data_IF_393436038666
#
_entry.id   IF_393436038666
#
_cell.length_a   1.000
_cell.length_b   1.000
_cell.length_c   1.000
_cell.angle_alpha   90.00
_cell.angle_beta   90.00
_cell.angle_gamma   90.00
#
_symmetry.space_group_name_H-M   'P 1'
#
loop_
_entity.id
_entity.type
_entity.pdbx_description
1 polymer ?
#
# COMPACT_ATOMS: atom_id res chain seq x y z
N UNK A 1 -12.68 -32.76 40.22
CA UNK A 1 -13.32 -31.69 40.11
C UNK A 1 -11.70 -30.85 39.57
N UNK A 2 -11.53 -30.61 38.05
CA UNK A 2 -9.95 -29.97 37.65
C UNK A 2 -10.68 -28.86 36.56
N UNK A 3 -11.94 -28.29 36.42
CA UNK A 3 -12.47 -27.34 35.75
C UNK A 3 -11.51 -26.37 35.36
N UNK A 4 -10.79 -25.86 35.92
CA UNK A 4 -10.12 -24.15 36.34
C UNK A 4 -9.05 -24.12 35.00
N UNK A 5 -8.28 -24.66 34.74
CA UNK A 5 -7.19 -24.61 34.27
C UNK A 5 -6.83 -24.38 32.85
N UNK A 6 -7.70 -25.16 32.07
CA UNK A 6 -7.41 -24.87 30.71
C UNK A 6 -8.50 -24.07 30.20
N UNK A 7 -9.25 -23.01 30.29
CA UNK A 7 -10.04 -22.06 29.88
C UNK A 7 -9.32 -21.13 29.44
N UNK A 8 -7.97 -20.56 29.88
CA UNK A 8 -6.97 -19.33 29.48
C UNK A 8 -6.45 -20.59 28.29
N UNK A 9 -6.06 -21.73 28.04
CA UNK A 9 -4.89 -22.76 26.59
C UNK A 9 -6.39 -22.49 25.94
N UNK A 10 -7.34 -22.83 26.17
CA UNK A 10 -9.06 -22.85 24.99
C UNK A 10 -8.92 -21.40 23.96
N UNK A 11 -8.48 -20.26 24.85
CA UNK A 11 -8.95 -19.25 24.62
C UNK A 11 -7.62 -18.66 23.64
N UNK A 12 -6.65 -19.16 23.77
CA UNK A 12 -5.33 -18.47 23.43
C UNK A 12 -5.45 -18.73 22.08
N UNK A 13 -5.83 -19.73 21.46
CA UNK A 13 -5.54 -19.69 19.66
C UNK A 13 -6.31 -18.66 19.27
N UNK A 14 -7.46 -18.24 19.62
CA UNK A 14 -8.64 -17.62 18.72
C UNK A 14 -8.18 -16.19 18.92
N UNK A 15 -7.59 -16.13 20.32
CA UNK A 15 -6.92 -14.47 20.62
C UNK A 15 -5.77 -14.17 19.73
N UNK A 16 -4.70 -15.62 19.26
CA UNK A 16 -3.70 -15.33 18.86
C UNK A 16 -3.98 -14.62 17.47
N UNK A 17 -5.01 -15.89 17.00
CA UNK A 17 -5.51 -15.39 15.81
C UNK A 17 -5.70 -13.65 15.52
N UNK A 18 -6.88 -13.80 16.61
CA UNK A 18 -7.17 -12.08 16.06
C UNK A 18 -6.42 -10.94 16.33
N UNK A 19 -4.91 -11.43 17.41
CA UNK A 19 -4.21 -10.25 17.30
C UNK A 19 -3.34 -10.07 16.27
N UNK A 20 -2.22 -11.29 15.68
CA UNK A 20 -2.58 -11.58 14.06
C UNK A 20 -2.79 -10.99 13.08
N UNK A 21 -4.28 -11.40 12.90
CA UNK A 21 -4.79 -10.39 12.06
C UNK A 21 -5.00 -8.88 12.05
N UNK A 22 -4.94 -8.82 13.88
CA UNK A 22 -4.95 -7.25 13.71
C UNK A 22 -3.41 -6.19 14.05
N UNK A 23 -2.48 -7.32 13.80
CA UNK A 23 -1.36 -7.01 13.40
C UNK A 23 -1.05 -6.91 11.69
N UNK A 24 -1.43 -7.83 11.14
CA UNK A 24 -0.96 -7.79 9.40
C UNK A 24 -2.12 -7.06 9.07
N UNK A 25 -3.42 -6.82 9.37
CA UNK A 25 -4.24 -6.39 8.17
C UNK A 25 -3.97 -4.42 8.44
N UNK A 26 -3.51 -3.84 9.59
CA UNK A 26 -2.72 -2.89 9.52
C UNK A 26 -2.02 -2.60 9.05
N UNK A 27 -0.73 -3.66 9.05
CA UNK A 27 0.42 -3.48 8.08
C UNK A 27 0.10 -3.06 6.74
N UNK A 28 -0.71 -4.35 6.38
CA UNK A 28 -1.79 -4.04 4.74
C UNK A 28 -2.38 -3.20 4.64
N UNK A 29 -3.10 -2.34 5.40
CA UNK A 29 -3.72 -1.37 5.39
C UNK A 29 -2.89 0.20 5.05
N UNK A 30 -1.60 -0.02 5.75
CA UNK A 30 -0.75 0.95 5.39
C UNK A 30 0.11 0.93 3.95
N UNK A 31 0.13 -0.57 3.13
CA UNK A 31 0.19 -0.64 1.85
C UNK A 31 -0.19 -0.26 0.77
N UNK A 32 -1.30 -0.05 1.03
CA UNK A 32 -2.41 0.90 0.21
C UNK A 32 -2.07 2.40 -0.23
N UNK A 33 -1.51 2.84 0.59
CA UNK A 33 -0.74 4.70 0.68
C UNK A 33 0.76 4.17 0.05
N UNK A 34 1.90 3.28 0.84
CA UNK A 34 3.07 3.24 0.85
C UNK A 34 3.69 2.52 -0.68
N UNK A 35 2.87 1.93 -0.99
CA UNK A 35 3.33 1.40 -2.71
C UNK A 35 3.09 1.80 -4.48
N UNK A 36 1.83 3.03 -3.91
CA UNK A 36 1.51 3.34 -4.92
C UNK A 36 2.24 5.28 -5.19
N UNK A 37 2.27 5.14 -3.90
CA UNK A 37 3.46 6.61 -3.33
C UNK A 37 4.76 6.38 -3.49
N UNK A 38 5.36 4.99 -3.08
CA UNK A 38 6.62 4.66 -3.65
C UNK A 38 6.60 4.67 -5.66
N UNK A 39 6.37 4.25 -6.10
CA UNK A 39 5.82 4.10 -7.31
C UNK A 39 5.98 5.23 -7.78
N UNK A 40 5.21 6.04 -7.63
CA UNK A 40 4.84 7.61 -8.31
C UNK A 40 6.42 8.75 -7.36
N UNK A 41 6.84 8.07 -6.47
CA UNK A 41 7.77 8.96 -5.95
C UNK A 41 9.08 8.17 -7.20
N UNK A 42 9.75 7.48 -7.16
CA UNK A 42 10.12 6.81 -7.90
C UNK A 42 10.57 6.94 -9.52
N UNK A 43 8.85 6.60 -9.58
CA UNK A 43 8.77 6.44 -11.44
C UNK A 43 8.33 8.19 -12.07
N UNK A 44 7.66 8.93 -11.24
CA UNK A 44 7.22 9.90 -11.65
C UNK A 44 5.96 9.58 -12.31
N UNK A 45 5.41 8.93 -12.87
CA UNK A 45 4.48 8.02 -13.83
C UNK A 45 3.27 7.45 -13.27
N UNK A 46 2.05 8.04 -13.03
CA UNK A 46 0.52 7.71 -12.89
C UNK A 46 0.66 6.66 -13.25
N UNK A 47 0.90 6.74 -14.54
CA UNK A 47 0.23 5.43 -15.54
C UNK A 47 1.31 4.04 -15.27
N UNK A 48 2.53 3.94 -14.44
CA UNK A 48 3.38 2.99 -13.85
C UNK A 48 2.73 2.56 -12.34
N UNK A 49 1.70 3.69 -11.76
CA UNK A 49 1.26 3.30 -10.37
C UNK A 49 -0.38 2.58 -10.96
N UNK A 50 -0.41 2.97 -12.38
CA UNK A 50 -1.75 2.46 -12.04
C UNK A 50 -1.90 0.72 -12.86
N UNK A 51 -0.21 0.65 -13.70
CA UNK A 51 0.07 -0.95 -14.14
C UNK A 51 -0.01 -1.36 -12.74
N UNK A 52 0.69 -0.81 -11.61
CA UNK A 52 1.34 -2.10 -10.52
C UNK A 52 0.27 -2.39 -9.99
N UNK A 53 -0.95 -1.34 -9.89
CA UNK A 53 -2.31 -1.57 -8.81
C UNK A 53 -2.93 -2.60 -9.53
N UNK A 54 -3.31 -2.62 -10.93
CA UNK A 54 -3.83 -3.65 -12.23
C UNK A 54 -3.40 -4.74 -12.05
N UNK A 55 -1.79 -5.07 -11.68
CA UNK A 55 -0.75 -6.22 -11.33
C UNK A 55 -1.20 -7.10 -10.14
N UNK A 56 -1.08 -6.41 -8.87
CA UNK A 56 -1.67 -6.49 -7.85
C UNK A 56 -3.26 -7.42 -7.89
N UNK A 57 -4.57 -6.46 -8.39
CA UNK A 57 -5.43 -7.07 -8.69
C UNK A 57 -5.80 -8.25 -9.15
N UNK A 58 -4.70 -8.56 -10.45
CA UNK A 58 -5.03 -9.65 -11.15
C UNK A 58 -4.33 -10.89 -10.47
N UNK A 59 -2.96 -10.63 -10.15
CA UNK A 59 -2.21 -11.98 -8.95
C UNK A 59 -3.54 -12.09 -7.78
N UNK A 60 -4.29 -10.85 -6.82
CA UNK A 60 -4.89 -11.17 -6.07
C UNK A 60 -6.30 -12.61 -6.86
N UNK A 61 -6.87 -12.10 -8.25
CA UNK A 61 -7.97 -13.01 -8.30
C UNK A 61 -7.58 -14.11 -8.95
N UNK A 62 -5.60 -14.37 -9.63
CA UNK A 62 -5.42 -15.45 -9.98
C UNK A 62 -5.19 -16.51 -9.13
N UNK A 63 -4.76 -16.02 -7.68
CA UNK A 63 -4.28 -16.35 -6.42
C UNK A 63 -6.12 -17.13 -5.75
N UNK A 64 -6.91 -16.31 -6.07
CA UNK A 64 -8.36 -16.80 -5.33
C UNK A 64 -8.75 -18.05 -6.15
N UNK A 65 -8.62 -18.44 -7.31
CA UNK A 65 -8.41 -19.94 -8.11
C UNK A 65 -7.69 -20.66 -7.57
N UNK A 66 -6.60 -20.44 -7.29
CA UNK A 66 -5.67 -21.40 -6.63
C UNK A 66 -5.67 -21.97 -5.05
N UNK A 67 -6.77 -20.81 -4.03
CA UNK A 67 -6.69 -20.52 -2.66
C UNK A 67 -7.10 -22.33 -2.10
N UNK A 68 -8.57 -23.04 -2.83
CA UNK A 68 -8.51 -24.48 -2.21
C UNK A 68 -7.58 -25.17 -2.37
N UNK A 69 -6.92 -25.45 -3.73
CA UNK A 69 -6.15 -26.54 -3.91
C UNK A 69 -4.84 -26.68 -2.74
N UNK A 70 -4.07 -25.08 -2.64
CA UNK A 70 -3.62 -24.99 -1.67
C UNK A 70 -3.75 -24.95 0.12
N UNK A 71 -4.64 -24.56 0.56
CA UNK A 71 -5.04 -24.83 1.26
C UNK A 71 -5.47 -26.51 1.81
N UNK A 72 -5.76 -26.84 0.17
CA UNK A 72 -6.12 -28.79 0.77
C UNK A 72 -5.08 -29.08 1.37
N UNK A 73 -3.75 -28.89 0.47
CA UNK A 73 -2.10 -29.17 0.30
C UNK A 73 -1.75 -28.84 1.65
N UNK A 74 -1.54 -28.21 2.40
CA UNK A 74 -0.87 -27.45 3.38
C UNK A 74 -1.27 -27.07 4.99
N UNK A 75 -2.83 -26.96 4.57
CA UNK A 75 -3.73 -26.47 5.87
C UNK A 75 -3.74 -25.30 5.93
N UNK A 76 -4.67 -24.68 7.09
CA UNK A 76 -5.01 -23.31 7.26
C UNK A 76 -4.10 -22.61 7.62
N UNK A 77 -3.38 -23.35 8.83
CA UNK A 77 -2.32 -22.85 9.31
C UNK A 77 -1.13 -22.26 9.21
N UNK A 78 -0.23 -23.26 8.07
CA UNK A 78 0.70 -22.87 7.10
C UNK A 78 0.56 -21.72 5.88
N UNK A 79 -0.44 -21.97 5.29
CA UNK A 79 -1.19 -21.26 4.16
C UNK A 79 -1.07 -20.05 4.77
N UNK A 80 -1.41 -19.55 5.86
CA UNK A 80 -1.38 -18.39 6.44
C UNK A 80 0.09 -17.58 6.96
N UNK A 81 0.50 -18.20 7.26
CA UNK A 81 2.31 -18.33 7.97
C UNK A 81 2.96 -17.76 6.75
N UNK A 82 2.57 -18.86 5.43
CA UNK A 82 3.77 -18.75 4.59
C UNK A 82 2.90 -17.10 3.80
N UNK A 83 1.50 -16.85 3.88
CA UNK A 83 1.15 -16.04 2.92
C UNK A 83 1.41 -14.65 3.87
N UNK A 84 1.74 -14.33 5.05
CA UNK A 84 2.40 -13.08 5.49
C UNK A 84 3.88 -12.97 5.59
N UNK A 85 4.59 -14.27 5.35
CA UNK A 85 6.32 -14.19 5.09
C UNK A 85 5.98 -13.99 3.52
N UNK A 86 5.64 -14.08 2.87
CA UNK A 86 5.51 -13.99 1.21
C UNK A 86 5.28 -12.45 1.17
N UNK A 87 4.10 -11.66 1.72
CA UNK A 87 3.63 -10.20 1.65
C UNK A 87 5.17 -9.52 2.57
N UNK A 88 5.53 -9.98 3.66
CA UNK A 88 6.69 -9.66 4.19
C UNK A 88 7.69 -8.97 3.59
N UNK A 89 8.36 -10.46 2.66
CA UNK A 89 9.91 -10.72 2.14
C UNK A 89 9.19 -9.54 0.79
N UNK A 90 8.02 -9.67 0.08
CA UNK A 90 8.13 -8.44 -1.52
C UNK A 90 8.25 -7.37 -0.75
N UNK A 91 7.26 -6.99 0.65
CA UNK A 91 7.25 -5.90 1.29
C UNK A 91 9.20 -5.24 1.81
N UNK A 92 9.81 -5.92 2.06
CA UNK A 92 11.13 -5.53 2.61
C UNK A 92 11.95 -5.97 1.42
N UNK A 93 11.45 -6.70 0.24
CA UNK A 93 12.43 -6.41 -1.19
C UNK A 93 12.62 -5.07 -1.81
N UNK A 94 10.91 -4.48 -1.81
CA UNK A 94 11.45 -2.94 -2.64
C UNK A 94 12.60 -2.31 -1.87
N UNK A 95 12.15 -1.82 -0.77
CA UNK A 95 13.45 -0.78 -0.36
C UNK A 95 14.91 -1.43 -0.23
N UNK A 96 15.03 -2.61 -0.20
CA UNK A 96 16.66 -3.06 0.07
C UNK A 96 17.08 -3.07 -1.58
N UNK A 97 16.23 -3.50 -2.53
CA UNK A 97 16.92 -3.34 -4.00
C UNK A 97 16.53 -2.22 -4.44
N UNK A 98 15.74 -1.30 -3.56
CA UNK A 98 16.12 -0.05 -4.03
C UNK A 98 17.49 1.02 -3.79
N UNK A 99 17.29 0.69 -2.65
CA UNK A 99 18.82 0.85 -1.40
C UNK A 99 20.12 0.43 -2.60
N UNK A 100 20.18 -0.98 -2.97
CA UNK A 100 21.14 -1.51 -3.92
C UNK A 100 21.78 -0.92 -4.73
N UNK A 101 20.53 -0.20 -5.86
CA UNK A 101 20.59 0.28 -6.76
C UNK A 101 19.38 -0.10 -7.72
N UNK A 102 19.76 -1.11 -7.53
CA UNK A 102 19.12 -3.25 -8.79
C UNK A 102 17.78 -2.99 -8.83
N UNK A 103 16.61 -1.99 -8.56
CA UNK A 103 15.29 -1.74 -8.61
C UNK A 103 14.71 -1.10 -9.60
N UNK A 104 14.21 -1.84 -10.17
CA UNK A 104 14.08 -1.45 -11.66
C UNK A 104 12.23 -1.67 -12.01
N UNK A 105 11.87 -0.90 -13.14
CA UNK A 105 10.23 -1.48 -12.67
C UNK A 105 9.74 -2.08 -12.93
N UNK A 106 10.38 -3.47 -13.34
CA UNK A 106 10.10 -5.35 -13.72
C UNK A 106 10.77 -5.47 -12.31
N UNK A 107 11.46 -5.34 -11.80
CA UNK A 107 11.48 -6.18 -10.79
C UNK A 107 10.34 -5.79 -9.59
N UNK A 108 10.09 -4.47 -9.97
CA UNK A 108 9.22 -3.64 -8.45
C UNK A 108 7.38 -4.15 -8.65
N UNK A 109 7.00 -4.65 -10.06
CA UNK A 109 5.97 -4.79 -11.06
C UNK A 109 6.06 -7.01 -10.36
N UNK A 110 7.14 -7.56 -10.25
CA UNK A 110 7.60 -8.84 -10.17
C UNK A 110 7.15 -8.64 -8.57
N UNK A 111 7.89 -8.25 -7.84
CA UNK A 111 7.26 -7.96 -6.41
C UNK A 111 6.40 -8.40 -5.95
N UNK A 112 5.52 -7.33 -6.29
CA UNK A 112 3.79 -6.75 -5.93
C UNK A 112 2.87 -7.89 -6.63
N UNK A 113 3.61 -8.38 -7.64
CA UNK A 113 2.69 -9.70 -7.94
C UNK A 113 3.01 -10.96 -6.84
N UNK A 114 4.14 -11.11 -6.58
CA UNK A 114 4.91 -12.07 -5.77
C UNK A 114 3.79 -12.25 -4.16
N UNK A 115 3.82 -10.67 -3.78
CA UNK A 115 2.62 -10.23 -2.79
C UNK A 115 1.59 -11.11 -3.18
N UNK A 116 0.50 -10.87 -3.93
CA UNK A 116 -0.35 -10.61 -4.04
C UNK A 116 -1.03 -12.32 -4.86
N UNK A 117 -0.04 -13.38 -4.71
CA UNK A 117 -0.06 -14.72 -5.61
C UNK A 117 -0.78 -15.25 -4.04
N UNK A 118 -0.21 -15.02 -2.79
CA UNK A 118 -0.71 -15.31 -1.65
C UNK A 118 -1.45 -15.21 -0.74
N UNK A 119 -1.94 -13.55 -1.26
CA UNK A 119 -2.96 -12.42 -0.55
C UNK A 119 -3.84 -13.23 -0.15
N UNK A 120 -4.84 -14.16 -1.47
CA UNK A 120 -6.15 -14.27 -1.23
C UNK A 120 -6.43 -15.75 -0.10
N UNK A 121 -5.24 -17.16 -0.67
CA UNK A 121 -5.18 -17.96 -0.12
C UNK A 121 -4.90 -17.71 1.30
N UNK A 122 -4.08 -16.55 1.90
CA UNK A 122 -3.80 -16.39 3.50
C UNK A 122 -5.40 -15.86 4.31
N UNK A 123 -5.74 -15.03 2.93
CA UNK A 123 -7.09 -14.41 3.76
C UNK A 123 -8.62 -15.31 3.87
N UNK A 124 -8.23 -16.52 3.09
CA UNK A 124 -9.03 -17.31 3.07
C UNK A 124 -8.65 -18.40 4.29
N UNK A 125 -7.27 -18.51 4.56
CA UNK A 125 -6.81 -19.65 5.82
C UNK A 125 -7.10 -19.16 6.66
N UNK A 126 -7.12 -17.94 6.59
CA UNK A 126 -7.74 -17.22 8.11
C UNK A 126 -8.98 -17.25 8.45
N UNK A 127 -9.74 -17.09 7.10
CA UNK A 127 -11.17 -17.86 7.93
C UNK A 127 -11.60 -18.70 8.16
N UNK A 128 -11.13 -19.95 7.40
CA UNK A 128 -10.89 -21.41 7.96
C UNK A 128 -10.30 -21.94 9.30
N UNK A 129 -9.47 -21.01 9.69
CA UNK A 129 -9.12 -21.33 11.09
C UNK A 129 -10.46 -20.99 12.32
N UNK A 130 -11.48 -19.99 12.00
CA UNK A 130 -12.04 -19.39 12.74
C UNK A 130 -13.18 -20.48 12.94
N UNK A 131 -13.79 -21.33 12.59
CA UNK A 131 -14.57 -22.58 12.92
C UNK A 131 -14.46 -23.31 14.46
N UNK A 132 -13.07 -23.74 13.86
CA UNK A 132 -12.08 -25.00 14.80
C UNK A 132 -11.82 -23.79 16.20
N UNK A 133 -11.08 -22.85 16.11
CA UNK A 133 -11.08 -22.07 17.11
C UNK A 133 -12.26 -21.62 18.07
N UNK A 134 -12.83 -21.44 17.40
CA UNK A 134 -14.40 -20.58 18.10
C UNK A 134 -14.51 -21.82 19.14
N UNK A 135 -14.94 -23.26 18.34
CA UNK A 135 -15.27 -24.13 19.43
C UNK A 135 -14.48 -24.69 20.09
N UNK A 136 -13.43 -24.65 19.99
CA UNK A 136 -11.89 -24.85 21.19
C UNK A 136 -12.26 -23.90 22.02
N UNK A 137 -12.48 -22.60 21.95
CA UNK A 137 -12.50 -21.62 23.20
C UNK A 137 -14.26 -21.39 23.66
N UNK A 138 -15.12 -22.45 23.20
CA UNK A 138 -16.58 -22.19 23.82
C UNK A 138 -17.30 -20.96 22.89
N UNK A 139 -16.83 -20.70 21.78
CA UNK A 139 -17.48 -19.15 21.20
C UNK A 139 -18.41 -19.14 20.40
N UNK A 140 -19.78 -18.46 20.09
CA UNK A 140 -20.03 -18.75 19.38
C UNK A 140 -19.50 -18.34 18.06
N UNK A 141 -20.03 -18.87 16.56
CA UNK A 141 -19.27 -18.63 15.64
C UNK A 141 -19.48 -17.65 15.10
N UNK A 142 -20.96 -16.36 15.31
CA UNK A 142 -21.28 -15.38 15.12
C UNK A 142 -20.36 -14.40 15.54
N UNK A 143 -19.83 -14.39 16.67
CA UNK A 143 -19.35 -13.68 17.54
C UNK A 143 -17.77 -13.38 17.38
N UNK A 144 -17.53 -15.22 16.92
CA UNK A 144 -15.98 -15.16 16.52
C UNK A 144 -15.37 -14.28 15.44
N UNK A 145 -17.05 -14.81 13.93
CA UNK A 145 -16.61 -13.89 13.12
C UNK A 145 -16.51 -12.42 13.48
N UNK A 146 -17.80 -11.75 14.27
CA UNK A 146 -18.26 -10.65 14.25
C UNK A 146 -16.72 -9.43 14.92
N UNK A 147 -15.74 -10.73 15.89
CA UNK A 147 -14.76 -9.82 16.46
C UNK A 147 -13.70 -10.13 15.14
N UNK A 148 -12.95 -11.04 14.25
CA UNK A 148 -12.41 -11.02 13.14
C UNK A 148 -13.28 -9.72 12.04
N UNK A 149 -14.34 -9.51 11.45
CA UNK A 149 -14.54 -8.77 10.88
C UNK A 149 -14.34 -7.09 11.15
N UNK A 150 -14.90 -6.78 13.42
CA UNK A 150 -14.53 -5.87 13.73
C UNK A 150 -12.90 -5.43 13.76
N UNK A 151 -12.07 -5.88 13.60
CA UNK A 151 -10.18 -6.23 13.63
C UNK A 151 -10.25 -5.16 12.47
N UNK A 152 -10.65 -6.82 11.25
CA UNK A 152 -10.47 -5.86 9.59
C UNK A 152 -10.39 -4.33 9.64
N UNK A 153 -11.96 -4.12 9.81
CA UNK A 153 -12.85 -3.00 9.68
C UNK A 153 -11.71 -1.69 10.41
N UNK A 154 -11.21 -2.01 11.84
CA UNK A 154 -10.33 -0.69 12.55
C UNK A 154 -9.32 -0.57 12.26
N UNK A 155 -8.61 -2.01 11.52
CA UNK A 155 -7.27 -2.00 10.26
C UNK A 155 -7.34 -1.04 9.18
N UNK A 156 -8.51 -1.18 8.77
CA UNK A 156 -8.94 -0.44 6.87
C UNK A 156 -9.09 0.59 7.47
N UNK A 157 -9.59 1.60 8.96
CA UNK A 157 -9.63 2.73 9.13
C UNK A 157 -8.68 3.55 9.28
N UNK A 158 -7.52 2.84 10.42
CA UNK A 158 -6.36 2.88 10.86
C UNK A 158 -5.34 3.28 10.16
N UNK A 159 -5.56 2.17 10.03
CA UNK A 159 -3.89 1.43 8.68
C UNK A 159 -3.49 3.01 7.54
N UNK A 160 -4.34 2.80 6.45
CA UNK A 160 -4.21 4.37 5.70
C UNK A 160 -3.75 5.92 6.52
N UNK A 161 -4.36 6.01 7.23
CA UNK A 161 -3.71 7.04 8.14
C UNK A 161 -2.64 6.85 8.51
N UNK A 162 -1.96 5.99 9.52
CA UNK A 162 -0.60 5.36 9.92
C UNK A 162 0.41 5.04 8.70
N UNK A 163 -0.17 4.88 7.41
CA UNK A 163 0.82 4.84 6.60
C UNK A 163 1.31 6.09 6.01
N UNK A 164 0.33 6.64 5.47
CA UNK A 164 0.17 7.95 5.25
C UNK A 164 1.30 9.18 6.78
N UNK A 165 1.08 9.14 7.48
CA UNK A 165 1.59 9.75 8.71
C UNK A 165 3.17 9.19 8.62
N UNK A 166 3.74 7.60 8.75
CA UNK A 166 4.65 6.92 8.66
C UNK A 166 5.46 7.18 7.64
N UNK A 167 4.68 7.53 6.10
CA UNK A 167 5.44 8.04 4.79
C UNK A 167 6.10 9.26 5.08
N UNK A 168 5.20 10.29 6.02
CA UNK A 168 5.39 11.77 6.45
C UNK A 168 7.01 11.59 6.99
N UNK A 169 6.84 11.05 7.92
CA UNK A 169 7.67 11.40 8.83
C UNK A 169 9.01 9.98 9.12
N UNK A 170 8.66 9.29 8.29
CA UNK A 170 9.74 7.58 8.24
C UNK A 170 10.19 7.63 6.99
N UNK A 171 9.81 7.99 5.77
CA UNK A 171 9.66 8.00 4.55
C UNK A 171 9.12 6.37 4.12
N UNK A 172 9.39 6.41 2.58
CA UNK A 172 8.36 5.09 2.07
C UNK A 172 9.01 4.06 2.50
N UNK A 173 10.38 4.14 2.55
CA UNK A 173 11.15 2.37 2.36
C UNK A 173 11.05 2.16 3.66
N UNK A 174 11.26 3.27 5.16
CA UNK A 174 10.96 2.69 6.64
C UNK A 174 9.25 2.11 6.68
N UNK A 175 8.58 2.64 6.17
CA UNK A 175 7.04 2.29 6.15
C UNK A 175 7.46 0.72 5.62
N UNK A 176 7.80 0.54 4.45
CA UNK A 176 7.60 -0.91 3.69
C UNK A 176 8.40 -2.25 4.93
N UNK A 177 9.33 -1.57 5.45
CA UNK A 177 10.56 -2.68 6.14
C UNK A 177 9.42 -2.55 7.36
N UNK A 178 8.70 -1.43 8.00
CA UNK A 178 7.82 -1.86 9.30
C UNK A 178 6.82 -2.97 8.73
N UNK A 179 6.08 -3.24 7.77
CA UNK A 179 5.06 -3.31 6.86
C UNK A 179 5.78 -5.29 7.49
N UNK A 180 7.03 -5.54 6.86
CA UNK A 180 7.99 -6.49 6.78
C UNK A 180 7.92 -7.33 7.75
N UNK A 181 8.13 -6.58 9.15
CA UNK A 181 8.08 -6.70 10.59
C UNK A 181 6.82 -7.19 11.19
N UNK A 182 5.99 -6.30 10.39
CA UNK A 182 4.18 -6.69 11.49
C UNK A 182 4.00 -8.11 10.74
N UNK A 183 4.35 -8.61 9.38
CA UNK A 183 4.12 -9.68 9.01
C UNK A 183 4.71 -10.54 9.00
N UNK A 184 5.79 -10.46 9.41
CA UNK A 184 6.67 -11.75 10.47
C UNK A 184 6.65 -11.68 11.53
N UNK A 185 5.98 -10.66 12.56
CA UNK A 185 5.41 -10.58 14.14
C UNK A 185 4.06 -11.74 14.13
N UNK A 186 3.40 -11.23 12.55
CA UNK A 186 2.30 -12.09 12.86
C UNK A 186 2.15 -13.36 12.10
N UNK A 187 3.27 -13.54 11.59
CA UNK A 187 3.45 -15.31 11.27
C UNK A 187 3.96 -15.97 12.59
N UNK A 188 4.92 -15.34 13.40
CA UNK A 188 5.45 -16.00 14.53
C UNK A 188 4.41 -16.05 15.37
N UNK A 189 3.24 -14.90 15.74
CA UNK A 189 1.66 -15.21 16.87
C UNK A 189 0.92 -16.30 16.06
N UNK A 190 0.74 -16.33 14.85
CA UNK A 190 0.00 -17.53 14.32
C UNK A 190 0.89 -18.75 14.98
N UNK A 191 2.31 -18.75 14.37
CA UNK A 191 2.97 -19.83 14.88
C UNK A 191 3.07 -20.58 16.46
N UNK A 192 3.09 -19.48 17.08
CA UNK A 192 3.41 -19.96 18.53
C UNK A 192 1.66 -19.83 19.19
N UNK A 193 1.06 -19.42 19.05
CA UNK A 193 -0.17 -19.42 19.62
C UNK A 193 -1.33 -20.14 18.67
N UNK A 194 -1.64 -20.23 17.51
CA UNK A 194 -2.38 -21.39 16.72
C UNK A 194 -2.11 -22.69 17.24
N UNK A 195 -2.62 -23.41 18.09
CA UNK A 195 -2.23 -24.85 17.69
C UNK A 195 -3.05 -24.98 16.44
N UNK A 196 -2.19 -26.36 15.93
CA UNK A 196 -2.91 -26.53 14.47
C UNK A 196 -4.30 -27.40 14.93
N UNK A 197 -5.50 -26.50 13.96
CA UNK A 197 -6.57 -27.93 14.33
C UNK A 197 -6.31 -29.21 13.61
N UNK A 198 -6.43 -30.18 14.31
CA UNK A 198 -6.32 -31.76 13.65
C UNK A 198 -6.86 -31.32 12.31
N UNK A 199 -6.67 -32.06 11.15
CA UNK A 199 -6.78 -32.21 10.27
C UNK A 199 -8.07 -33.12 9.87
N UNK A 200 -8.03 -34.08 11.05
CA UNK A 200 -8.65 -34.83 11.45
C UNK A 200 -10.95 -34.66 12.03
N UNK A 201 -10.69 -33.38 12.47
CA UNK A 201 -11.97 -33.30 12.96
C UNK A 201 -13.29 -32.37 11.88
N UNK A 202 -12.76 -32.09 11.13
CA UNK A 202 -13.81 -32.01 9.63
C UNK A 202 -13.66 -33.10 8.81
N UNK A 203 -15.06 -33.89 8.41
CA UNK A 203 -14.98 -34.35 7.31
C UNK A 203 -14.77 -34.13 6.20
N UNK A 204 -13.67 -34.58 5.80
CA UNK A 204 -13.37 -34.21 4.64
C UNK A 204 -14.37 -34.25 3.07
N UNK A 205 -14.83 -33.11 2.66
CA UNK A 205 -16.03 -33.35 1.46
C UNK A 205 -15.68 -34.71 0.75
N UNK A 206 -16.48 -35.25 0.41
CA UNK A 206 -16.57 -36.60 -0.69
C UNK A 206 -16.13 -35.65 -2.20
N UNK A 207 -14.79 -35.64 -2.41
CA UNK A 207 -14.33 -34.94 -3.82
C UNK A 207 -15.39 -35.85 -5.14
N UNK A 208 -16.29 -35.01 -5.71
CA UNK A 208 -16.95 -35.58 -6.79
C UNK A 208 -15.79 -36.03 -7.40
N UNK A 209 -15.94 -36.84 -8.59
CA UNK A 209 -14.92 -38.00 -9.08
C UNK A 209 -14.17 -36.86 -10.21
N UNK A 210 -13.93 -36.18 -10.11
CA UNK A 210 -13.81 -35.05 -11.29
C UNK A 210 -12.56 -34.47 -11.16
N UNK A 211 -12.07 -34.13 -9.37
CA UNK A 211 -10.49 -33.01 -9.08
C UNK A 211 -11.33 -31.67 -9.45
N UNK A 212 -10.32 -30.75 -8.77
CA UNK A 212 -10.18 -29.57 -8.97
C UNK A 212 -10.83 -29.05 -9.65
N UNK A 213 -10.61 -29.76 -10.81
CA UNK A 213 -10.64 -28.95 -12.51
C UNK A 213 -12.30 -28.68 -12.88
N UNK A 214 -12.81 -29.92 -12.83
CA UNK A 214 -14.35 -29.97 -12.45
C UNK A 214 -15.13 -29.46 -12.38
N UNK A 215 -14.63 -29.51 -10.84
CA UNK A 215 -15.48 -28.39 -9.70
C UNK A 215 -15.06 -27.08 -10.00
N UNK A 216 -14.24 -26.21 -10.51
CA UNK A 216 -13.96 -25.03 -10.71
C UNK A 216 -14.88 -24.89 -12.34
N UNK A 217 -15.25 -26.20 -12.97
CA UNK A 217 -15.91 -25.62 -14.07
C UNK A 217 -17.49 -25.62 -13.58
N UNK A 218 -17.87 -26.60 -12.76
CA UNK A 218 -19.06 -26.89 -12.49
C UNK A 218 -19.78 -25.14 -11.56
N UNK A 219 -18.88 -24.92 -10.64
CA UNK A 219 -18.87 -23.48 -9.93
C UNK A 219 -18.87 -22.27 -11.41
N UNK A 220 -17.90 -22.06 -12.09
CA UNK A 220 -18.20 -21.52 -13.41
C UNK A 220 -19.38 -21.25 -14.58
N UNK A 221 -19.84 -22.41 -14.28
CA UNK A 221 -21.36 -23.05 -15.16
C UNK A 221 -22.29 -22.91 -14.42
N UNK A 222 -22.29 -23.23 -13.02
CA UNK A 222 -23.61 -22.51 -12.01
C UNK A 222 -23.45 -20.44 -12.32
N UNK A 223 -22.49 -19.89 -11.89
CA UNK A 223 -22.18 -18.66 -12.13
C UNK A 223 -22.57 -18.29 -13.41
N UNK A 224 -22.17 -18.43 -14.76
CA UNK A 224 -23.27 -18.26 -16.04
C UNK A 224 -24.64 -18.51 -16.27
N UNK A 225 -24.92 -19.51 -15.35
CA UNK A 225 -26.74 -19.82 -15.67
C UNK A 225 -27.43 -19.27 -14.90
N UNK A 226 -27.38 -18.71 -13.09
CA UNK A 226 -27.92 -18.13 -12.68
C UNK A 226 -27.34 -16.59 -13.16
N UNK A 227 -28.62 -15.82 -13.60
CA UNK A 227 -28.46 -14.32 -13.86
C UNK A 227 -28.47 -13.33 -12.83
N UNK A 228 -29.06 -13.90 -11.35
CA UNK A 228 -28.72 -13.24 -10.08
C UNK A 228 -27.53 -13.29 -9.65
N UNK A 229 -27.09 -14.24 -9.75
CA UNK A 229 -25.34 -14.47 -9.18
C UNK A 229 -24.24 -13.89 -10.05
N UNK A 230 -24.71 -13.83 -11.51
CA UNK A 230 -24.00 -13.46 -12.24
C UNK A 230 -23.51 -11.64 -12.48
N UNK A 231 -24.80 -11.23 -11.97
CA UNK A 231 -25.27 -9.86 -11.71
C UNK A 231 -24.30 -9.26 -10.65
N UNK A 232 -24.47 -10.10 -9.51
CA UNK A 232 -24.18 -9.76 -8.31
C UNK A 232 -22.57 -9.88 -8.44
N UNK A 233 -21.88 -10.82 -8.86
CA UNK A 233 -20.64 -10.96 -9.25
C UNK A 233 -19.91 -9.82 -10.21
N UNK A 234 -20.61 -9.68 -11.50
CA UNK A 234 -20.08 -8.94 -11.93
C UNK A 234 -20.35 -7.42 -11.73
N UNK A 235 -21.49 -6.86 -10.74
CA UNK A 235 -21.17 -5.27 -10.27
C UNK A 235 -20.50 -5.44 -9.34
N UNK A 236 -20.13 -6.04 -7.98
CA UNK A 236 -19.37 -6.34 -7.59
C UNK A 236 -17.65 -6.46 -7.53
N UNK A 237 -17.24 -7.00 -8.81
CA UNK A 237 -16.09 -6.56 -9.49
C UNK A 237 -15.91 -5.62 -10.03
N UNK A 238 -16.59 -5.16 -10.67
CA UNK A 238 -16.50 -3.63 -11.52
C UNK A 238 -16.37 -2.57 -10.31
N UNK A 239 -17.46 -2.79 -9.19
CA UNK A 239 -17.58 -1.65 -7.90
C UNK A 239 -16.14 -1.53 -7.37
N UNK A 240 -15.45 -2.86 -7.18
CA UNK A 240 -14.17 -3.29 -6.41
C UNK A 240 -13.05 -2.64 -7.15
N UNK A 241 -12.87 -2.71 -8.73
CA UNK A 241 -11.99 -2.72 -9.52
C UNK A 241 -12.39 -1.16 -9.26
N UNK A 242 -13.08 -0.09 -9.73
CA UNK A 242 -13.16 1.29 -10.06
C UNK A 242 -12.59 1.54 -8.68
N UNK A 243 -12.95 1.60 -7.29
CA UNK A 243 -12.86 1.66 -6.15
C UNK A 243 -11.40 1.53 -5.80
N UNK A 244 -10.64 -0.03 -5.80
CA UNK A 244 -9.33 0.28 -6.20
C UNK A 244 -8.49 1.04 -6.60
N UNK A 245 -9.31 1.43 -8.54
CA UNK A 245 -8.55 2.64 -9.26
C UNK A 245 -8.41 3.83 -8.30
N UNK A 246 -9.84 4.29 -8.27
CA UNK A 246 -10.07 5.54 -7.34
C UNK A 246 -8.80 5.68 -5.92
N UNK A 247 -8.68 4.73 -4.94
CA UNK A 247 -8.09 5.00 -4.03
C UNK A 247 -6.54 4.77 -4.48
N UNK A 248 -6.02 3.63 -5.22
CA UNK A 248 -5.09 3.51 -5.62
C UNK A 248 -3.82 4.19 -6.44
N UNK A 249 -4.94 5.08 -7.28
CA UNK A 249 -4.06 5.74 -8.44
C UNK A 249 -4.76 7.12 -8.14
N UNK A 250 -5.75 7.56 -8.43
CA UNK A 250 -6.80 8.55 -8.65
C UNK A 250 -6.24 9.71 -7.41
N UNK A 251 -6.76 8.98 -6.42
CA UNK A 251 -6.55 9.85 -5.34
C UNK A 251 -5.11 10.17 -4.55
N UNK A 252 -4.16 9.37 -4.84
CA UNK A 252 -2.91 8.92 -4.55
C UNK A 252 -2.03 10.44 -5.62
N UNK A 253 -2.52 10.38 -6.91
CA UNK A 253 -1.87 11.19 -8.10
C UNK A 253 -2.40 12.72 -7.56
N UNK A 254 -3.56 12.83 -6.86
CA UNK A 254 -4.54 14.00 -6.37
C UNK A 254 -3.63 14.75 -5.16
N UNK A 255 -3.09 14.02 -4.06
CA UNK A 255 -2.53 13.85 -2.99
C UNK A 255 -1.24 13.86 -3.31
N UNK A 256 -0.73 13.85 -4.60
CA UNK A 256 1.08 13.82 -4.58
C UNK A 256 1.17 15.37 -5.38
N UNK A 257 0.23 15.82 -6.85
CA UNK A 257 0.40 16.49 -7.59
C UNK A 257 -0.01 18.35 -6.54
N UNK A 258 -0.91 18.12 -6.03
CA UNK A 258 -1.75 19.11 -5.05
C UNK A 258 -1.51 19.02 -3.96
N UNK A 259 -1.65 18.53 -3.17
CA UNK A 259 -1.11 18.83 -1.88
C UNK A 259 0.26 18.32 -1.20
N UNK A 260 1.25 17.82 -2.25
CA UNK A 260 2.85 17.75 -1.59
C UNK A 260 2.31 16.94 -0.79
N UNK A 261 2.05 16.65 -0.13
CA UNK A 261 2.67 15.55 0.92
C UNK A 261 1.44 14.15 1.04
N UNK A 262 1.82 13.26 2.06
CA UNK A 262 2.00 11.94 2.20
C UNK A 262 0.73 12.02 3.06
N UNK A 263 0.87 12.62 4.26
CA UNK A 263 -0.02 12.94 4.98
C UNK A 263 -0.96 13.16 4.73
N UNK A 264 -1.40 14.43 3.71
CA UNK A 264 -2.66 14.82 2.91
C UNK A 264 -3.73 13.54 2.75
N UNK A 265 -2.54 12.52 1.93
CA UNK A 265 -3.22 11.34 1.27
C UNK A 265 -4.08 10.14 2.81
N UNK A 266 -3.32 9.88 3.56
CA UNK A 266 -3.40 9.67 4.99
C UNK A 266 -4.84 10.22 5.24
N UNK A 267 -5.17 11.57 5.44
CA UNK A 267 -5.91 12.32 5.91
C UNK A 267 -7.23 11.83 4.90
N UNK A 268 -7.38 11.94 3.60
CA UNK A 268 -8.23 11.73 2.80
C UNK A 268 -8.83 10.29 2.54
N UNK A 269 -7.43 9.10 2.72
CA UNK A 269 -8.11 8.12 3.04
C UNK A 269 -8.66 7.64 4.57
N UNK A 270 -8.52 7.97 5.42
CA UNK A 270 -9.06 8.01 6.68
C UNK A 270 -10.29 8.78 6.96
N UNK A 271 -11.02 10.12 5.96
CA UNK A 271 -11.99 10.46 5.77
C UNK A 271 -12.99 9.50 4.94
N UNK A 272 -12.43 8.82 3.62
CA UNK A 272 -12.77 8.51 2.79
C UNK A 272 -13.32 6.68 3.69
N UNK A 273 -12.74 6.08 4.86
CA UNK A 273 -13.10 4.65 5.68
C UNK A 273 -13.90 5.60 6.95
N UNK A 274 -13.90 6.90 7.22
CA UNK A 274 -14.78 7.54 8.20
C UNK A 274 -16.62 7.47 7.64
N UNK A 275 -16.52 8.16 6.12
CA UNK A 275 -17.41 8.22 5.61
C UNK A 275 -17.89 6.47 5.03
N UNK A 276 -16.92 5.59 4.53
CA UNK A 276 -17.61 4.10 4.70
C UNK A 276 -18.21 3.49 6.03
N UNK A 277 -17.93 3.70 7.45
CA UNK A 277 -18.00 3.37 8.67
C UNK A 277 -19.31 3.83 8.59
N UNK A 278 -20.08 5.31 8.70
CA UNK A 278 -21.02 6.45 8.79
C UNK A 278 -22.14 5.91 7.64
N UNK A 279 -21.64 5.20 6.27
CA UNK A 279 -22.44 4.83 5.23
C UNK A 279 -23.09 3.20 5.68
N UNK A 280 -21.92 2.70 6.63
CA UNK A 280 -22.15 1.21 6.94
C UNK A 280 -23.61 1.26 7.98
N UNK A 281 -23.13 2.14 8.76
CA UNK A 281 -24.15 2.74 10.10
C UNK A 281 -25.15 3.24 9.45
N UNK A 282 -25.74 4.17 8.79
CA UNK A 282 -27.20 4.47 8.42
C UNK A 282 -27.79 3.44 7.80
N UNK A 283 -26.87 2.35 6.82
CA UNK A 283 -27.92 1.20 5.85
C UNK A 283 -28.08 0.42 7.12
N UNK A 284 -27.60 -0.26 8.30
CA UNK A 284 -27.77 -1.08 9.75
C UNK A 284 -29.33 -0.32 10.31
N UNK A 285 -28.97 0.87 10.30
CA UNK A 285 -30.25 2.01 11.25
C UNK A 285 -31.48 1.43 10.21
N UNK A 286 -31.43 2.08 8.62
CA UNK A 286 -32.59 2.32 8.13
C UNK A 286 -32.76 1.62 6.68
N UNK A 287 -31.51 0.70 6.69
CA UNK A 287 -31.15 -0.26 5.72
C UNK A 287 -32.92 -1.06 5.35
N UNK A 288 -32.99 -1.41 7.01
CA UNK A 288 -33.99 -2.89 6.67
C UNK A 288 -35.47 -2.34 6.46
N UNK A 289 -35.65 -1.38 5.93
CA UNK A 289 -37.26 -0.47 5.80
C UNK A 289 -36.79 -0.47 4.23
N UNK A 290 -35.96 -0.54 3.31
CA UNK A 290 -35.39 0.04 1.89
C UNK A 290 -35.40 -1.15 1.15
N UNK A 291 -36.14 -0.66 0.01
CA UNK A 291 -36.14 -2.11 -1.23
C UNK A 291 -34.48 -2.39 -1.70
N UNK A 292 -33.78 -3.48 -1.12
CA UNK A 292 -32.60 -4.17 -1.29
C UNK A 292 -31.95 -3.22 -2.92
N UNK A 293 -33.06 -3.75 -3.76
CA UNK A 293 -31.93 -3.52 -5.85
C UNK A 293 -32.18 -2.13 -5.63
N UNK A 294 -32.88 -1.20 -4.91
CA UNK A 294 -32.94 0.35 -5.20
C UNK A 294 -32.22 1.01 -4.45
N UNK A 295 -32.25 0.41 -2.90
CA UNK A 295 -30.63 0.89 -2.83
C UNK A 295 -29.19 0.91 -3.13
N UNK A 296 -29.01 -0.43 -3.29
CA UNK A 296 -27.99 -0.36 -4.50
C UNK A 296 -27.93 -0.13 -5.63
N UNK A 297 -29.01 0.69 -6.62
CA UNK A 297 -28.75 1.52 -7.48
C UNK A 297 -28.56 2.91 -7.44
N UNK A 298 -29.34 3.23 -5.93
CA UNK A 298 -29.64 4.46 -5.82
C UNK A 298 -27.81 4.74 -5.26
N UNK A 299 -27.69 4.40 -4.05
CA UNK A 299 -25.87 4.72 -3.74
C UNK A 299 -24.80 4.42 -4.87
N UNK A 300 -25.01 3.82 -5.96
CA UNK A 300 -24.36 3.58 -6.90
C UNK A 300 -23.98 4.69 -7.94
N UNK A 301 -25.63 5.51 -7.95
CA UNK A 301 -25.75 6.74 -8.85
C UNK A 301 -25.18 7.48 -7.90
N UNK A 302 -25.40 7.81 -6.70
CA UNK A 302 -25.41 8.83 -5.86
C UNK A 302 -23.53 8.93 -5.54
N UNK A 303 -22.78 8.01 -5.85
CA UNK A 303 -21.17 8.02 -5.86
C UNK A 303 -20.75 8.21 -7.02
N UNK A 304 -21.07 8.00 -8.25
CA UNK A 304 -21.39 8.15 -9.68
C UNK A 304 -21.26 9.74 -9.67
N UNK A 305 -22.30 10.16 -9.34
CA UNK A 305 -22.80 11.58 -9.80
C UNK A 305 -21.44 12.77 -8.82
N UNK A 306 -21.26 12.39 -7.39
CA UNK A 306 -20.59 13.08 -6.46
C UNK A 306 -18.93 13.12 -7.09
N UNK A 307 -18.62 11.95 -7.87
CA UNK A 307 -17.32 11.94 -8.84
C UNK A 307 -17.51 12.57 -9.97
N UNK A 308 -18.41 12.46 -10.89
CA UNK A 308 -18.50 13.34 -12.00
C UNK A 308 -18.76 15.22 -11.48
N UNK A 309 -19.44 15.31 -10.61
CA UNK A 309 -19.47 16.94 -9.98
C UNK A 309 -18.57 17.61 -9.37
N UNK A 310 -17.39 16.91 -9.33
CA UNK A 310 -15.71 17.10 -9.28
C UNK A 310 -15.29 17.74 -10.00
N UNK A 311 -15.67 19.26 -10.16
CA UNK A 311 -15.67 20.27 -11.60
C UNK A 311 -14.06 20.12 -11.15
N UNK A 312 -12.76 19.87 -12.22
CA UNK A 312 -11.48 20.19 -12.15
C UNK A 312 -11.48 21.30 -11.67
N UNK A 313 -10.95 21.70 -10.70
CA UNK A 313 -10.44 23.17 -10.23
C UNK A 313 -9.24 23.76 -10.59
N UNK A 314 -9.26 23.45 -12.02
CA UNK A 314 -7.76 23.53 -12.82
C UNK A 314 -7.92 24.65 -13.77
N UNK A 315 -8.76 25.00 -13.75
CA UNK A 315 -8.85 26.39 -15.12
C UNK A 315 -9.38 27.90 -14.60
N UNK A 316 -9.09 28.12 -13.37
CA UNK A 316 -9.20 29.27 -13.15
C UNK A 316 -7.59 30.20 -12.60
N UNK A 317 -6.69 29.48 -12.86
CA UNK A 317 -5.25 30.19 -12.27
C UNK A 317 -4.13 30.53 -13.73
N UNK A 318 -4.58 29.72 -14.49
CA UNK A 318 -3.63 29.88 -15.77
C UNK A 318 -4.05 31.25 -16.59
N UNK A 319 -5.16 31.51 -16.45
CA UNK A 319 -5.96 32.72 -17.17
C UNK A 319 -5.33 34.38 -16.46
N UNK A 320 -4.82 33.92 -14.97
CA UNK A 320 -4.65 35.46 -14.83
C UNK A 320 -3.02 35.91 -14.42
N UNK A 321 -2.16 34.75 -14.40
CA UNK A 321 -1.11 34.95 -15.00
C UNK A 321 -0.36 35.11 -16.20
N UNK A 322 -1.06 34.46 -17.11
CA UNK A 322 -0.88 34.94 -18.23
C UNK A 322 -1.23 36.45 -18.54
N UNK A 323 -2.50 36.84 -18.36
CA UNK A 323 -3.06 38.27 -18.49
C UNK A 323 -2.09 38.78 -18.24
N UNK A 324 -1.51 39.20 -16.46
CA UNK A 324 -0.32 39.80 -16.07
C UNK A 324 0.85 39.70 -16.78
N UNK A 325 1.43 38.85 -17.08
CA UNK A 325 2.69 38.94 -17.88
C UNK A 325 2.17 39.18 -19.25
N UNK A 326 1.06 39.32 -20.24
CA UNK A 326 1.19 39.98 -21.02
C UNK A 326 0.63 41.38 -21.20
N UNK A 327 0.38 42.22 -19.48
CA UNK A 327 -0.23 43.08 -19.19
C UNK A 327 1.46 43.93 -19.13
N UNK A 328 2.50 43.20 -18.20
CA UNK A 328 3.61 43.64 -17.81
C UNK A 328 4.59 43.77 -19.06
N UNK A 329 4.57 43.03 -20.35
CA UNK A 329 5.30 43.37 -21.42
C UNK A 329 4.46 44.27 -22.34
N UNK A 330 3.24 44.53 -22.25
CA UNK A 330 2.72 45.79 -22.94
C UNK A 330 3.29 47.20 -22.47
N UNK A 331 3.47 47.19 -21.08
CA UNK A 331 3.63 48.04 -20.10
C UNK A 331 5.25 48.90 -20.62
N UNK A 332 6.56 47.49 -20.48
CA UNK A 332 7.70 47.58 -20.92
C UNK A 332 7.93 47.94 -22.20
N UNK A 333 7.15 47.65 -23.29
CA UNK A 333 7.08 48.04 -25.00
C UNK A 333 6.82 49.36 -24.76
N UNK A 334 6.01 50.01 -24.39
CA UNK A 334 5.45 51.48 -23.84
C UNK A 334 6.80 52.37 -23.17
N UNK A 335 7.32 52.35 -22.15
CA UNK A 335 8.16 52.73 -21.81
C UNK A 335 9.71 52.78 -23.11
N UNK A 336 9.99 51.53 -23.76
CA UNK A 336 11.12 51.73 -24.73
C UNK A 336 10.96 52.51 -26.42
N UNK A 337 9.06 52.53 -26.74
CA UNK A 337 8.85 53.47 -27.26
C UNK A 337 9.04 54.75 -27.14
N UNK A 338 9.25 55.48 -25.58
CA UNK A 338 8.98 56.86 -25.44
C UNK A 338 10.72 57.29 -25.76
N UNK A 339 11.85 56.12 -25.42
CA UNK A 339 13.10 56.55 -25.76
C UNK A 339 13.60 56.79 -27.36
N UNK A 340 12.75 55.99 -27.70
CA UNK A 340 13.07 56.52 -29.23
C UNK A 340 13.15 57.35 -30.01
N UNK A 341 12.30 58.04 -29.44
CA UNK A 341 11.76 59.69 -30.03
C UNK A 341 11.92 60.99 -29.98
N UNK A 342 13.34 60.73 -29.06
CA UNK A 342 14.07 62.00 -28.61
C UNK A 342 15.73 61.89 -28.70
N UNK A 343 15.65 62.32 -30.39
CA UNK A 343 17.09 61.73 -31.11
C UNK A 343 17.21 62.16 -31.83
N UNK A 344 16.82 63.56 -32.81
CA UNK A 344 17.36 64.02 -33.83
C UNK A 344 18.41 65.05 -33.60
N UNK A 345 19.46 64.78 -34.48
CA UNK A 345 20.09 65.40 -34.60
C UNK A 345 21.48 64.99 -35.58
N UNK A 346 21.94 66.19 -36.87
CA UNK A 346 22.56 65.80 -37.75
C UNK A 346 23.88 65.26 -37.58
N UNK A 347 24.82 64.18 -38.29
CA UNK A 347 26.03 64.85 -39.12
C UNK A 347 26.54 64.10 -40.25
N UNK A 348 27.19 64.75 -40.71
CA UNK A 348 28.09 64.57 -42.04
C UNK A 348 29.34 63.90 -41.63
N UNK A 349 29.46 62.34 -42.47
CA UNK A 349 31.19 62.38 -43.50
C UNK A 349 31.75 60.89 -43.02
N UNK A 350 32.04 60.64 -44.67
CA UNK A 350 32.98 59.94 -44.78
C UNK A 350 32.49 58.16 -44.95
N UNK A 351 33.18 57.61 -45.86
CA UNK A 351 33.66 56.99 -47.06
C UNK A 351 34.20 56.16 -47.01
N UNK A 352 34.33 55.67 -47.96
CA UNK A 352 34.23 54.19 -49.18
C UNK A 352 35.15 53.03 -48.29
N UNK A 353 34.76 51.70 -48.46
CA UNK A 353 35.78 50.81 -49.44
C UNK A 353 34.98 49.63 -49.23
N UNK A 354 34.89 49.05 -51.10
CA UNK A 354 34.72 47.90 -50.76
C UNK A 354 35.04 46.38 -50.47
N UNK A 355 33.78 45.67 -50.81
CA UNK A 355 33.76 43.85 -51.23
C UNK A 355 32.55 43.04 -50.43
N UNK A 356 31.91 43.19 -51.66
CA UNK A 356 32.02 41.89 -52.43
C UNK A 356 31.44 40.70 -52.10
N UNK A 357 30.23 39.77 -53.15
CA UNK A 357 29.26 38.91 -53.16
C UNK A 357 27.98 38.97 -52.33
N UNK A 358 27.24 38.85 -52.65
CA UNK A 358 26.34 37.47 -53.74
C UNK A 358 26.14 36.44 -52.33
N UNK A 359 24.97 36.13 -51.50
CA UNK A 359 23.92 36.41 -52.15
C UNK A 359 23.08 34.53 -52.29
N UNK A 360 22.54 34.36 -51.46
CA UNK A 360 21.38 33.09 -51.62
C UNK A 360 20.60 33.29 -50.27
N UNK A 361 19.07 32.95 -50.75
CA UNK A 361 17.87 33.34 -49.86
C UNK A 361 17.92 32.09 -49.60
N UNK A 362 17.38 31.69 -48.30
CA UNK A 362 16.16 30.81 -48.05
C UNK A 362 15.97 29.79 -46.58
N UNK A 363 15.06 30.17 -45.94
CA UNK A 363 14.52 28.78 -45.04
C UNK A 363 15.08 28.07 -43.97
N UNK A 364 14.52 29.13 -42.79
CA UNK A 364 13.54 28.44 -41.65
C UNK A 364 13.98 26.85 -41.02
N UNK A 365 14.34 26.36 -39.53
CA UNK A 365 13.83 25.93 -38.59
C UNK A 365 14.62 25.64 -37.92
N UNK A 366 15.06 27.00 -36.45
CA UNK A 366 15.48 26.50 -35.52
C UNK A 366 14.88 26.41 -34.29
N UNK A 367 14.29 24.82 -34.33
CA UNK A 367 14.06 24.58 -33.10
C UNK A 367 14.71 23.88 -31.62
N UNK A 368 15.50 24.99 -31.20
CA UNK A 368 16.66 25.04 -29.89
C UNK A 368 15.57 24.44 -28.94
N UNK A 369 15.96 22.74 -28.57
CA UNK A 369 15.68 22.17 -27.21
C UNK A 369 16.58 22.68 -26.03
N UNK A 370 15.82 23.30 -25.19
CA UNK A 370 17.01 23.46 -23.90
C UNK A 370 17.09 22.38 -22.80
N UNK A 371 18.33 21.50 -23.37
CA UNK A 371 18.79 20.34 -22.73
C UNK A 371 18.99 21.16 -21.27
N UNK A 372 19.01 20.83 -20.26
CA UNK A 372 19.29 21.20 -19.25
C UNK A 372 20.45 19.96 -18.46
N UNK A 373 21.57 20.45 -18.22
CA UNK A 373 22.63 19.20 -17.75
C UNK A 373 23.17 19.66 -17.02
N UNK A 374 23.47 18.97 -15.90
CA UNK A 374 23.65 19.04 -14.19
C UNK A 374 25.16 18.72 -14.47
N UNK A 375 25.95 19.64 -13.95
CA UNK A 375 27.37 19.32 -14.07
C UNK A 375 27.41 18.82 -12.47
N UNK A 376 28.73 17.43 -12.11
CA UNK A 376 28.73 17.77 -11.22
C UNK A 376 30.23 17.81 -10.67
N UNK A 377 30.15 18.66 -9.19
CA UNK A 377 31.18 19.06 -8.59
C UNK A 377 30.84 20.03 -7.68
N UNK A 378 30.85 19.81 -6.58
CA UNK A 378 31.24 20.44 -5.38
C UNK A 378 30.66 20.14 -4.34
N UNK A 379 31.46 18.48 -3.77
CA UNK A 379 31.71 18.47 -2.23
C UNK A 379 33.25 19.08 -1.70
N UNK A 380 33.02 19.72 -0.61
CA UNK A 380 33.96 20.09 0.48
C UNK A 380 34.50 21.44 0.51
N UNK A 381 33.44 21.82 1.50
CA UNK A 381 34.08 22.68 2.68
C UNK A 381 33.49 23.46 3.18
N UNK A 382 33.32 23.12 4.86
CA UNK A 382 32.48 24.07 5.83
C UNK A 382 32.55 22.93 7.00
N UNK A 383 33.66 22.81 7.55
CA UNK A 383 33.62 22.59 9.08
C UNK A 383 34.64 23.95 10.18
N UNK A 384 34.08 23.59 11.21
CA UNK A 384 34.76 24.93 11.78
C UNK A 384 34.25 26.11 12.16
N UNK A 385 33.85 26.06 13.85
CA UNK A 385 33.59 27.76 14.59
C UNK A 385 32.14 27.61 14.81
N UNK A 386 31.45 27.37 15.79
CA UNK A 386 32.72 26.97 17.36
C UNK A 386 31.88 27.97 18.47
N UNK A 387 32.07 27.01 20.09
CA UNK A 387 31.27 27.90 21.00
C UNK A 387 30.05 26.82 21.59
N UNK A 388 30.15 26.31 22.83
CA UNK A 388 31.04 26.29 23.95
C UNK A 388 30.21 26.40 25.58
N UNK A 389 29.71 25.40 25.86
CA UNK A 389 29.70 25.29 27.26
C UNK A 389 30.21 24.28 28.19
N UNK A 390 31.07 24.48 29.11
CA UNK A 390 31.52 23.37 29.43
C UNK A 390 31.26 22.62 31.20
N UNK A 391 31.60 21.36 31.30
CA UNK A 391 31.67 21.11 32.12
C UNK A 391 31.40 19.35 32.52
N UNK A 392 32.33 18.98 32.79
CA UNK A 392 33.55 18.35 33.12
C UNK A 392 33.91 17.79 34.50
N UNK A 393 34.08 16.72 35.05
CA UNK A 393 34.74 16.48 35.70
C UNK A 393 34.69 14.56 35.58
N UNK A 394 36.11 13.91 35.23
CA UNK A 394 36.91 12.12 35.61
C UNK A 394 37.14 12.36 36.65
N UNK A 395 38.02 11.23 37.19
CA UNK A 395 38.51 10.43 36.19
C UNK A 395 38.58 8.73 37.33
N UNK A 396 38.30 7.72 36.74
CA UNK A 396 39.72 6.96 37.14
C UNK A 396 39.44 5.64 38.57
N UNK A 397 39.25 3.72 38.21
CA UNK A 397 39.35 3.46 39.21
C UNK A 397 39.38 1.68 38.61
N UNK A 398 40.54 1.52 37.97
CA UNK A 398 40.52 -0.45 37.63
C UNK A 398 40.68 -1.23 38.72
N UNK A 399 40.39 -2.12 39.25
CA UNK A 399 40.72 -3.40 40.30
C UNK A 399 39.52 -4.53 39.32
N UNK A 400 40.03 -5.71 38.83
CA UNK A 400 40.30 -7.11 39.34
C UNK A 400 39.10 -7.90 40.52
N UNK A 401 39.05 -8.89 40.34
CA UNK A 401 39.16 -10.29 40.13
C UNK A 401 37.98 -10.88 40.66
N UNK A 402 38.13 -12.48 40.43
CA UNK A 402 37.56 -13.70 40.96
C UNK A 402 36.41 -13.92 41.27
N UNK A 403 36.12 -15.19 40.76
CA UNK A 403 36.26 -16.08 40.46
C UNK A 403 35.73 -17.58 40.91
N UNK A 404 35.10 -18.51 39.86
CA UNK A 404 35.06 -19.92 39.96
C UNK A 404 33.07 -20.40 40.05
N UNK A 405 32.87 -21.51 39.34
CA UNK A 405 33.11 -22.66 39.41
C UNK A 405 32.72 -23.25 38.56
N UNK A 406 32.90 -24.30 36.98
CA UNK A 406 32.44 -25.13 36.81
C UNK A 406 32.75 -26.90 37.21
N UNK A 407 32.38 -27.47 36.62
CA UNK A 407 31.50 -28.74 36.75
C UNK A 407 31.16 -29.99 36.76
N UNK A 408 30.17 -30.60 37.24
CA UNK A 408 30.25 -32.39 37.30
C UNK A 408 28.98 -32.60 37.50
N UNK A 409 28.22 -33.36 37.24
CA UNK A 409 28.44 -34.96 36.28
C UNK A 409 27.28 -36.41 36.44
N UNK A 410 26.92 -36.94 35.55
CA UNK A 410 26.52 -37.60 35.26
C UNK A 410 25.34 -38.42 36.25
N UNK A 411 24.36 -39.08 35.33
CA UNK A 411 23.78 -40.28 36.04
C UNK A 411 22.90 -41.21 34.82
N UNK A 412 23.67 -42.28 34.59
CA UNK A 412 22.51 -43.16 33.63
C UNK A 412 21.79 -44.25 34.62
N UNK A 413 21.02 -45.04 33.91
CA UNK A 413 20.06 -45.86 33.86
C UNK A 413 19.14 -45.95 34.59
N UNK A 414 17.51 -46.74 34.62
CA UNK A 414 17.20 -48.14 34.23
C UNK A 414 15.96 -47.88 33.23
N UNK A 415 16.23 -49.27 32.51
CA UNK A 415 15.01 -49.80 32.37
C UNK A 415 13.80 -50.52 33.49
N UNK A 416 12.65 -50.39 32.89
CA UNK A 416 11.75 -51.25 33.93
C UNK A 416 10.33 -51.48 32.65
N UNK A 417 9.73 -52.71 32.69
CA UNK A 417 8.45 -53.23 31.79
C UNK A 417 7.38 -52.50 32.77
N UNK A 418 6.33 -52.75 32.06
CA UNK A 418 4.74 -53.37 32.48
C UNK A 418 4.26 -52.26 33.14
N UNK A 419 3.04 -51.54 32.68
CA UNK A 419 1.69 -52.15 32.44
C UNK A 419 0.67 -51.25 31.93
#
# INVERSE_FOLDING_TARGET
MSHGDDAPRRRAGLTALLTAVAIASVGEAMMIVAVPWFVLQTTGSVARTGIVVAVASVGAGAAGFAAGPLIDRWGFKPTTVVSYLFGGTAAAGIPLLHTLGRLDFVTLVALVLFASLLDIPGVTAVTGLVPALAGAARMPLERANGLLTAVRQVSQLCGPALGGLGVALLGTASVLLINAGVCALAALVITAGVSAPDRSAAPAPERPAGGYTAELRAGLRTLRQHRLLRTLTASSTAFNGLDSGLAGVVLVTYAYQHLGSAGSLGVLLTAFGIGTAAGSLAFAVVGHRLGRRRTFLAAGFAAGLLIAFRRPAGRAGRGRGSRRAAADRRAAARDTGGAVRAGGGRDRHRGAVRGAARGDRGRRAGGRRRVVAYRPGDLRRLSVGGGGMLGGAGPAGDVRRHGRGAPASRRSMTSIDRL
#
